data_IF_192431944909
#
_entry.id   IF_192431944909
#
_cell.length_a   1.000
_cell.length_b   1.000
_cell.length_c   1.000
_cell.angle_alpha   90.00
_cell.angle_beta   90.00
_cell.angle_gamma   90.00
#
_symmetry.space_group_name_H-M   'P 1'
#
loop_
_entity.id
_entity.type
_entity.pdbx_description
1 polymer ?
#
# COMPACT_ATOMS: atom_id res chain seq x y z
N UNK A 1 18.62 -2.90 -2.86
CA UNK A 1 18.16 -1.66 -1.47
C UNK A 1 17.89 -2.11 -0.11
N UNK A 2 17.97 -0.68 0.38
CA UNK A 2 18.40 -0.63 1.74
C UNK A 2 17.94 0.54 1.94
N UNK A 3 17.74 0.49 3.19
CA UNK A 3 16.70 2.01 3.88
C UNK A 3 17.17 2.31 5.39
N UNK A 4 18.19 1.85 5.71
CA UNK A 4 18.68 2.14 7.00
C UNK A 4 18.92 3.51 7.33
N UNK A 5 18.14 4.60 6.78
CA UNK A 5 18.47 5.53 7.51
C UNK A 5 16.47 6.15 7.53
N UNK A 6 16.31 5.37 6.89
CA UNK A 6 14.86 5.71 7.20
C UNK A 6 13.87 5.49 8.54
N UNK A 7 13.31 5.80 8.73
CA UNK A 7 12.74 5.63 10.22
C UNK A 7 11.75 3.90 9.76
N UNK A 8 11.29 4.25 8.54
CA UNK A 8 10.37 3.02 7.98
C UNK A 8 11.29 1.84 7.39
N UNK A 9 10.70 1.16 7.35
CA UNK A 9 11.06 -0.41 6.75
C UNK A 9 10.28 -0.62 5.65
N UNK A 10 10.43 -0.89 4.54
CA UNK A 10 9.74 -1.32 3.40
C UNK A 10 10.07 -2.73 2.91
N UNK A 11 9.02 -3.62 2.63
CA UNK A 11 9.33 -4.82 2.05
C UNK A 11 8.10 -4.89 0.98
N UNK A 12 8.87 -5.75 -0.10
CA UNK A 12 8.30 -5.41 -1.49
C UNK A 12 7.99 -7.30 -1.45
N UNK A 13 6.80 -7.77 -1.38
CA UNK A 13 6.57 -9.72 -2.15
C UNK A 13 6.21 -8.93 -3.23
N UNK A 14 6.71 -9.95 -4.07
CA UNK A 14 6.09 -9.97 -5.33
C UNK A 14 4.98 -11.82 -5.00
N UNK A 15 3.62 -11.32 -5.45
CA UNK A 15 2.70 -12.51 -5.07
C UNK A 15 2.81 -13.19 -6.33
N UNK A 16 3.31 -12.65 -7.72
CA UNK A 16 3.04 -13.49 -8.88
C UNK A 16 4.44 -12.95 -9.31
N UNK A 17 5.04 -13.64 -10.78
CA UNK A 17 6.48 -13.67 -11.39
C UNK A 17 6.03 -12.33 -12.17
N UNK A 18 6.24 -11.86 -11.59
CA UNK A 18 6.44 -10.30 -12.41
C UNK A 18 7.72 -8.88 -12.12
N UNK A 19 7.89 -8.88 -13.57
CA UNK A 19 9.65 -7.39 -13.28
C UNK A 19 9.05 -6.23 -13.22
N UNK A 20 8.04 -6.05 -13.16
CA UNK A 20 7.49 -4.77 -13.12
C UNK A 20 6.58 -3.75 -11.97
N UNK A 21 6.56 -2.72 -11.96
CA UNK A 21 5.00 -2.33 -11.14
C UNK A 21 4.36 -2.19 -12.11
N UNK A 22 4.33 -1.64 -13.60
CA UNK A 22 3.26 -1.04 -14.20
C UNK A 22 2.23 -2.60 -14.42
N UNK A 23 0.98 -1.94 -14.43
CA UNK A 23 0.34 -2.81 -14.73
C UNK A 23 -0.17 -3.70 -13.24
N UNK A 24 0.02 -3.20 -12.26
CA UNK A 24 0.02 -4.13 -11.01
C UNK A 24 -0.78 -3.61 -10.37
N UNK A 25 -1.83 -4.94 -9.61
CA UNK A 25 -2.36 -4.91 -8.47
C UNK A 25 -1.61 -4.68 -7.07
N UNK A 26 -1.69 -3.87 -6.26
CA UNK A 26 -0.47 -3.55 -4.88
C UNK A 26 -1.68 -3.61 -4.26
N UNK A 27 -1.20 -4.49 -3.03
CA UNK A 27 -1.97 -4.51 -1.76
C UNK A 27 -1.03 -3.92 -0.98
N UNK A 28 -1.11 -2.55 0.07
CA UNK A 28 0.12 -2.02 0.45
C UNK A 28 -0.32 -2.44 2.07
N UNK A 29 0.28 -3.28 2.95
CA UNK A 29 0.25 -3.22 4.51
C UNK A 29 1.23 -2.25 5.52
N UNK A 30 0.04 -1.66 6.49
CA UNK A 30 0.33 -0.50 7.13
C UNK A 30 0.63 0.69 6.33
N UNK A 31 0.08 0.67 5.48
CA UNK A 31 -0.26 2.56 4.96
C UNK A 31 0.02 3.47 5.49
N UNK A 32 -0.76 3.24 6.61
CA UNK A 32 -0.54 4.82 7.64
C UNK A 32 -1.36 5.66 6.77
N UNK A 33 -1.08 7.33 7.18
CA UNK A 33 -1.53 8.08 6.40
C UNK A 33 -0.79 8.85 4.94
N UNK A 34 -1.01 7.36 4.17
CA UNK A 34 -0.61 7.43 2.97
C UNK A 34 0.99 8.17 2.26
N UNK A 35 1.35 8.73 2.80
CA UNK A 35 2.61 9.01 2.57
C UNK A 35 3.47 8.60 1.57
N UNK A 36 3.48 7.15 1.97
CA UNK A 36 4.41 5.91 0.56
C UNK A 36 3.53 5.72 -0.15
N UNK A 37 2.50 5.81 -0.04
CA UNK A 37 1.12 5.47 -1.32
C UNK A 37 1.40 6.33 -2.06
N UNK A 38 1.42 7.70 -1.51
CA UNK A 38 0.95 8.91 -3.09
C UNK A 38 2.51 8.50 -3.67
N UNK A 39 3.71 8.32 -3.35
CA UNK A 39 4.62 8.07 -4.13
C UNK A 39 4.64 7.21 -5.67
N UNK A 40 4.05 5.99 -5.35
CA UNK A 40 4.21 5.22 -6.21
C UNK A 40 3.01 4.54 -7.39
N UNK A 41 1.72 5.28 -6.31
CA UNK A 41 0.32 4.90 -6.86
C UNK A 41 0.19 5.26 -8.61
N UNK A 42 0.34 6.28 -9.12
CA UNK A 42 0.12 6.25 -10.76
C UNK A 42 1.11 5.65 -11.14
N UNK A 43 2.35 5.11 -10.95
CA UNK A 43 3.03 3.55 -11.52
C UNK A 43 2.77 2.73 -11.41
N UNK A 44 1.23 2.40 -10.80
CA UNK A 44 0.77 0.73 -11.14
C UNK A 44 -0.58 0.82 -11.10
N UNK A 45 -1.33 -0.15 -11.27
CA UNK A 45 -2.82 0.06 -11.80
C UNK A 45 -3.78 0.25 -10.79
N UNK A 46 -3.51 -0.16 -9.57
CA UNK A 46 -4.39 -0.05 -8.41
C UNK A 46 -3.78 -0.08 -7.03
N UNK A 47 -3.84 0.63 -6.09
CA UNK A 47 -3.27 0.17 -4.87
C UNK A 47 -4.17 0.00 -3.77
N UNK A 48 -4.35 -0.97 -2.57
CA UNK A 48 -5.20 -0.95 -2.07
C UNK A 48 -4.27 -1.40 -0.81
N UNK A 49 -4.23 -0.05 0.27
CA UNK A 49 -3.89 0.45 1.04
C UNK A 49 -4.71 -0.07 2.71
N UNK A 50 -4.02 -0.75 3.41
CA UNK A 50 -4.93 -1.16 4.45
C UNK A 50 -3.89 -0.89 5.93
N UNK A 51 -4.47 -0.64 6.81
CA UNK A 51 -4.21 -0.02 8.40
C UNK A 51 -5.12 -0.38 9.25
N UNK A 52 -4.29 -0.43 10.51
CA UNK A 52 -5.62 -1.09 11.82
C UNK A 52 -5.45 -0.17 12.34
N UNK A 53 -4.88 1.30 12.25
CA UNK A 53 -5.10 2.60 12.90
C UNK A 53 -5.96 3.36 11.95
N UNK A 54 -7.48 3.52 12.56
CA UNK A 54 -8.18 4.10 11.93
C UNK A 54 -7.88 5.97 11.93
N UNK A 55 -6.88 6.11 12.83
CA UNK A 55 -6.80 7.85 13.05
C UNK A 55 -6.07 8.16 11.50
N UNK A 56 -5.25 7.01 11.12
CA UNK A 56 -4.31 7.52 10.27
C UNK A 56 -4.82 7.19 8.64
N UNK A 57 -6.08 6.39 9.33
CA UNK A 57 -6.09 5.83 7.87
C UNK A 57 -7.52 7.42 7.32
N UNK A 58 -7.83 7.83 8.49
CA UNK A 58 -8.97 9.18 7.95
C UNK A 58 -7.77 10.25 7.70
N UNK A 59 -6.65 10.06 7.96
CA UNK A 59 -5.78 11.45 7.11
C UNK A 59 -5.29 10.80 6.24
N UNK A 60 -5.37 9.63 5.97
CA UNK A 60 -5.13 9.34 4.55
C UNK A 60 -6.00 9.75 3.63
N UNK A 61 -7.31 9.47 3.73
CA UNK A 61 -8.43 10.09 3.27
C UNK A 61 -8.83 11.26 2.82
N UNK A 62 -8.37 12.04 3.62
CA UNK A 62 -8.25 13.31 3.82
C UNK A 62 -7.14 14.14 2.25
N UNK A 63 -5.98 13.42 2.92
CA UNK A 63 -4.77 13.91 2.21
C UNK A 63 -4.61 13.00 0.83
N UNK A 64 -5.51 12.37 0.24
CA UNK A 64 -5.30 11.24 -0.83
C UNK A 64 -5.69 12.39 -2.15
N UNK A 65 -4.90 12.33 -3.18
CA UNK A 65 -4.67 13.49 -4.09
C UNK A 65 -5.88 13.09 -4.67
N UNK A 66 -6.80 14.14 -5.33
CA UNK A 66 -7.78 13.69 -5.84
C UNK A 66 -7.23 13.25 -7.19
N UNK A 67 -6.23 13.52 -7.93
CA UNK A 67 -6.00 12.09 -9.44
C UNK A 67 -5.67 11.04 -9.02
N UNK A 68 -5.58 10.22 -7.93
CA UNK A 68 -5.24 9.23 -7.54
C UNK A 68 -6.81 8.61 -6.53
N UNK A 69 -7.69 9.14 -6.91
CA UNK A 69 -8.95 8.89 -6.00
C UNK A 69 -9.55 7.39 -6.27
N UNK A 70 -9.25 7.26 -7.55
CA UNK A 70 -9.99 5.95 -8.57
C UNK A 70 -9.15 4.81 -8.23
N UNK A 71 -7.92 5.19 -8.18
CA UNK A 71 -6.69 4.35 -8.08
C UNK A 71 -6.28 3.76 -6.74
N UNK A 72 -6.67 4.17 -5.42
CA UNK A 72 -6.00 3.89 -4.19
C UNK A 72 -7.53 3.79 -3.54
N UNK A 73 -7.42 2.45 -2.95
CA UNK A 73 -8.81 2.22 -2.17
C UNK A 73 -8.07 2.42 -0.93
N UNK A 74 -9.01 2.08 0.58
CA UNK A 74 -7.99 2.30 1.90
C UNK A 74 -8.95 2.12 3.05
N UNK A 75 -8.62 0.58 3.75
CA UNK A 75 -9.64 0.24 4.34
C UNK A 75 -9.14 -0.42 5.82
N UNK A 76 -9.67 -0.33 6.60
CA UNK A 76 -9.04 -0.67 7.88
C UNK A 76 -8.91 -2.48 8.08
N UNK A 77 -7.77 -3.07 8.13
CA UNK A 77 -7.45 -4.25 8.15
C UNK A 77 -6.42 -4.40 8.69
N UNK A 78 -6.21 -6.24 8.90
CA UNK A 78 -5.40 -6.29 9.98
C UNK A 78 -4.47 -7.53 9.16
N UNK A 79 -3.21 -7.20 9.04
CA UNK A 79 -2.24 -8.13 7.68
C UNK A 79 -2.68 -9.46 8.07
N UNK A 80 -3.29 -9.84 9.64
CA UNK A 80 -3.44 -11.75 9.65
C UNK A 80 -4.88 -11.99 9.45
N UNK A 81 -5.73 -11.09 8.80
CA UNK A 81 -7.03 -11.40 8.58
C UNK A 81 -7.62 -10.60 7.46
N UNK A 82 -7.05 -10.81 6.80
CA UNK A 82 -6.89 -9.73 4.95
C UNK A 82 -8.60 -10.20 4.46
N UNK A 83 -9.50 -9.21 4.72
CA UNK A 83 -10.78 -9.31 4.14
C UNK A 83 -10.18 -9.80 2.20
N UNK A 84 -9.75 -10.09 1.76
CA UNK A 84 -8.97 -10.29 0.45
C UNK A 84 -8.83 -11.94 -0.36
N UNK A 85 -9.36 -12.26 -1.11
CA UNK A 85 -9.02 -13.27 -1.75
C UNK A 85 -7.53 -12.80 -2.27
N UNK A 86 -6.51 -14.12 -2.19
CA UNK A 86 -5.19 -14.27 -2.21
C UNK A 86 -4.79 -13.97 -3.82
N UNK A 87 -5.57 -14.05 -4.67
CA UNK A 87 -5.51 -13.71 -5.95
C UNK A 87 -5.78 -12.26 -6.25
N UNK A 88 -5.74 -11.19 -5.05
CA UNK A 88 -6.36 -10.11 -6.23
C UNK A 88 -5.44 -9.30 -6.27
N UNK A 89 -4.36 -9.54 -5.65
CA UNK A 89 -2.96 -8.58 -6.08
C UNK A 89 -1.43 -9.71 -6.71
N UNK A 90 -0.81 -8.65 -7.30
CA UNK A 90 0.42 -9.30 -7.80
C UNK A 90 1.19 -8.65 -6.87
N UNK A 91 1.31 -7.98 -6.46
CA UNK A 91 2.46 -7.31 -5.22
C UNK A 91 1.86 -7.10 -3.99
N UNK A 92 2.78 -7.06 -2.92
CA UNK A 92 2.28 -7.13 -1.88
C UNK A 92 4.12 -5.56 -0.76
N UNK A 93 3.61 -4.62 -0.85
CA UNK A 93 3.89 -4.17 0.04
C UNK A 93 3.78 -3.65 1.42
N UNK A 94 5.00 -4.10 2.29
CA UNK A 94 4.92 -3.96 4.09
C UNK A 94 5.48 -3.08 4.20
N UNK A 95 4.96 -1.84 4.92
CA UNK A 95 5.00 -0.69 5.10
C UNK A 95 5.37 -0.60 6.48
N UNK A 96 6.33 -0.07 7.21
CA UNK A 96 6.91 -0.57 8.75
C UNK A 96 7.56 0.86 9.37
N UNK A 97 6.52 1.03 10.53
CA UNK A 97 6.89 2.43 10.87
C UNK A 97 7.81 2.17 12.13
N UNK A 98 8.79 2.94 12.62
CA UNK A 98 9.32 2.45 13.99
C UNK A 98 9.27 3.87 15.07
#
# INVERSE_FOLDING_TARGET
MTHEKDPERIEVRRLHDYLNFAGKRVLEVGCGDGRLTWRYASAVRHVTGIDVDRDELRIARIERPSDLENMVALAQADSAHLPFRSDSFDLAIFAWSF
#
